data_IF_683336558439
#
_entry.id   IF_683336558439
#
_cell.length_a   1.000
_cell.length_b   1.000
_cell.length_c   1.000
_cell.angle_alpha   90.00
_cell.angle_beta   90.00
_cell.angle_gamma   90.00
#
_symmetry.space_group_name_H-M   'P 1'
#
loop_
_entity.id
_entity.type
_entity.pdbx_description
1 polymer ?
#
# COMPACT_ATOMS: atom_id res chain seq x y z
N UNK A 1 14.11 5.00 -4.31
CA UNK A 1 14.17 4.14 -3.20
C UNK A 1 14.49 2.83 -2.90
N UNK A 2 14.65 2.28 -1.70
CA UNK A 2 15.44 1.15 -1.57
C UNK A 2 14.05 -0.21 -1.66
N UNK A 3 14.21 -1.22 -1.89
CA UNK A 3 13.18 -2.21 -1.65
C UNK A 3 13.23 -2.68 -0.62
N UNK A 4 11.50 -3.15 0.05
CA UNK A 4 11.38 -3.51 1.20
C UNK A 4 10.57 -4.60 1.57
N UNK A 5 10.30 -5.30 2.02
CA UNK A 5 9.22 -6.41 2.92
C UNK A 5 8.78 -6.40 4.38
N UNK A 6 7.97 -6.99 4.40
CA UNK A 6 7.23 -7.49 5.70
C UNK A 6 5.97 -8.40 5.34
N UNK A 7 5.99 -9.19 6.60
CA UNK A 7 4.81 -9.82 6.95
C UNK A 7 3.87 -8.65 7.37
N UNK A 8 2.33 -9.22 6.08
CA UNK A 8 1.28 -8.01 6.19
C UNK A 8 0.31 -8.73 7.08
N UNK A 9 0.40 -10.20 7.46
CA UNK A 9 -0.55 -10.87 8.50
C UNK A 9 -0.01 -11.15 9.68
N UNK A 10 -0.87 -10.76 11.02
CA UNK A 10 -0.53 -10.83 12.27
C UNK A 10 0.40 -12.28 12.50
N UNK A 11 1.63 -12.26 13.04
CA UNK A 11 2.66 -13.19 13.39
C UNK A 11 1.80 -14.41 13.95
N UNK A 12 2.43 -15.89 13.65
CA UNK A 12 2.20 -16.40 14.39
C UNK A 12 1.68 -18.14 13.33
N UNK A 13 0.87 -18.94 13.70
CA UNK A 13 1.01 -20.55 12.87
C UNK A 13 -0.73 -19.75 12.60
N UNK A 14 -0.75 -19.89 10.94
CA UNK A 14 -2.18 -19.84 10.27
C UNK A 14 -2.37 -20.52 9.14
N UNK A 15 -3.48 -20.30 8.37
CA UNK A 15 -3.67 -21.17 7.43
C UNK A 15 -2.70 -20.61 5.90
N UNK A 16 -2.96 -19.10 6.11
CA UNK A 16 -2.08 -18.23 5.54
C UNK A 16 -1.12 -17.56 6.28
N UNK A 17 0.03 -17.03 5.54
CA UNK A 17 0.76 -15.66 5.77
C UNK A 17 1.10 -15.15 4.41
N UNK A 18 1.22 -13.68 3.96
CA UNK A 18 1.37 -13.13 3.39
C UNK A 18 2.33 -12.32 3.95
N UNK A 19 3.63 -12.09 2.56
CA UNK A 19 4.83 -11.37 2.49
C UNK A 19 4.72 -10.27 1.57
N UNK A 20 4.91 -9.62 1.82
CA UNK A 20 4.55 -8.05 0.53
C UNK A 20 6.07 -7.51 0.53
N UNK A 21 6.35 -7.63 -1.03
CA UNK A 21 7.89 -6.49 -1.21
C UNK A 21 7.07 -5.07 -1.89
N UNK A 22 7.61 -4.21 -1.65
CA UNK A 22 7.71 -3.00 -2.36
C UNK A 22 8.38 -1.91 -2.90
N UNK A 23 8.74 -1.67 -4.00
CA UNK A 23 10.17 -1.25 -4.44
C UNK A 23 10.75 -2.03 -5.76
N UNK A 24 11.50 -1.33 -6.13
CA UNK A 24 11.89 -1.46 -7.52
C UNK A 24 12.59 -3.13 -7.82
N UNK A 25 13.13 -3.61 -6.93
CA UNK A 25 13.77 -5.21 -6.76
C UNK A 25 12.66 -6.10 -6.55
N UNK A 26 11.49 -5.62 -6.16
CA UNK A 26 10.32 -6.52 -5.74
C UNK A 26 9.83 -7.27 -6.93
N UNK A 27 9.88 -7.40 -8.04
CA UNK A 27 9.23 -7.97 -9.59
C UNK A 27 10.58 -9.11 -9.68
N UNK A 28 12.14 -8.43 -9.81
CA UNK A 28 13.14 -9.28 -9.98
C UNK A 28 13.27 -10.25 -8.88
N UNK A 29 13.13 -9.89 -7.82
CA UNK A 29 13.51 -10.94 -6.70
C UNK A 29 12.29 -12.02 -6.43
N UNK A 30 11.33 -11.20 -6.66
CA UNK A 30 9.81 -12.61 -6.58
C UNK A 30 10.30 -13.34 -7.79
N UNK A 31 10.30 -12.98 -9.30
CA UNK A 31 10.43 -14.13 -10.46
C UNK A 31 11.79 -14.40 -9.89
N UNK A 32 12.82 -14.15 -9.48
CA UNK A 32 13.86 -15.00 -9.19
C UNK A 32 14.03 -16.56 -8.53
N UNK A 33 13.17 -16.00 -7.06
CA UNK A 33 12.40 -17.26 -6.33
C UNK A 33 11.00 -17.65 -7.04
N UNK A 34 10.60 -17.68 -7.85
CA UNK A 34 9.01 -17.91 -7.87
C UNK A 34 9.26 -18.45 -9.52
N UNK A 35 10.06 -17.86 -10.34
CA UNK A 35 9.81 -18.08 -12.28
C UNK A 35 9.19 -16.83 -12.27
N UNK A 36 8.86 -16.91 -13.61
CA UNK A 36 8.26 -15.77 -14.48
C UNK A 36 6.63 -14.93 -14.22
N UNK A 37 6.35 -14.13 -13.69
CA UNK A 37 5.40 -13.33 -13.02
C UNK A 37 4.76 -12.34 -14.10
N UNK A 38 4.34 -12.82 -15.67
CA UNK A 38 4.09 -11.87 -16.56
C UNK A 38 3.10 -10.58 -16.80
N UNK A 39 2.28 -11.01 -15.87
CA UNK A 39 0.85 -10.33 -16.16
C UNK A 39 0.67 -9.65 -14.32
N UNK A 40 -0.17 -8.77 -14.46
CA UNK A 40 0.33 -7.62 -12.94
C UNK A 40 -1.55 -8.60 -12.41
N UNK A 41 -1.61 -8.26 -11.34
CA UNK A 41 -2.55 -8.87 -10.59
C UNK A 41 -3.43 -9.63 -10.85
N UNK A 42 -2.70 -10.93 -11.46
CA UNK A 42 -2.91 -12.35 -11.63
C UNK A 42 -2.06 -12.75 -10.32
N UNK A 43 -2.90 -13.91 -10.37
CA UNK A 43 -2.46 -15.51 -9.32
C UNK A 43 -1.73 -15.99 -9.53
N UNK A 44 -0.62 -16.56 -9.25
CA UNK A 44 0.06 -17.40 -9.99
C UNK A 44 0.98 -18.46 -8.72
N UNK A 45 0.23 -19.94 -8.72
CA UNK A 45 0.78 -20.79 -7.72
C UNK A 45 2.07 -21.42 -8.31
N UNK A 46 2.88 -21.38 -7.28
CA UNK A 46 4.65 -21.30 -7.32
C UNK A 46 5.24 -22.15 -7.02
N UNK A 47 6.11 -22.65 -6.74
CA UNK A 47 7.04 -23.46 -6.22
C UNK A 47 8.54 -22.12 -6.06
N UNK A 48 8.31 -21.85 -4.70
CA UNK A 48 9.38 -20.91 -4.13
C UNK A 48 10.34 -21.27 -3.64
N UNK A 49 11.67 -21.20 -4.10
CA UNK A 49 12.97 -21.57 -4.25
C UNK A 49 13.84 -20.58 -4.06
N UNK A 50 14.69 -20.98 -2.74
CA UNK A 50 16.23 -20.45 -3.04
C UNK A 50 17.48 -21.60 -2.97
N UNK A 51 18.10 -21.21 -4.41
CA UNK A 51 18.91 -22.08 -5.25
C UNK A 51 18.45 -23.83 -4.71
N UNK A 52 18.69 -24.76 -4.80
CA UNK A 52 17.82 -25.81 -4.75
C UNK A 52 16.76 -26.15 -3.79
N UNK A 53 16.39 -25.10 -2.43
CA UNK A 53 15.84 -25.06 -1.41
C UNK A 53 14.52 -25.18 -2.05
N UNK A 54 13.60 -25.83 -1.80
CA UNK A 54 11.98 -25.64 -1.63
C UNK A 54 11.55 -25.15 -0.57
N UNK A 55 11.06 -23.59 -0.40
CA UNK A 55 10.68 -22.88 0.79
C UNK A 55 8.95 -23.14 1.41
N UNK A 56 8.35 -23.23 -0.15
CA UNK A 56 7.09 -23.52 -0.17
C UNK A 56 6.87 -23.53 -1.77
N UNK A 57 4.90 -23.58 -1.31
CA UNK A 57 4.44 -23.75 -2.74
C UNK A 57 3.23 -22.65 -2.68
N UNK A 58 2.79 -21.71 -3.23
CA UNK A 58 2.50 -20.71 -2.51
C UNK A 58 1.68 -20.31 -4.09
N UNK A 59 0.71 -19.00 -3.42
CA UNK A 59 -0.31 -18.09 -4.76
C UNK A 59 1.22 -16.79 -4.68
N UNK A 60 1.80 -16.09 -5.48
CA UNK A 60 2.00 -15.01 -5.94
C UNK A 60 1.05 -14.16 -6.46
N UNK A 61 1.13 -12.74 -5.90
CA UNK A 61 0.32 -11.68 -6.92
C UNK A 61 1.44 -10.52 -6.62
N UNK A 62 1.61 -9.97 -8.45
CA UNK A 62 2.47 -9.02 -8.92
C UNK A 62 1.64 -7.20 -9.05
N UNK A 63 1.74 -6.48 -8.36
CA UNK A 63 1.42 -5.30 -8.70
C UNK A 63 1.86 -4.19 -9.53
N UNK A 64 1.76 -3.68 -10.32
CA UNK A 64 2.72 -2.75 -11.03
C UNK A 64 2.77 -0.84 -10.54
N UNK A 65 3.67 -0.42 -10.65
CA UNK A 65 3.82 1.38 -10.01
C UNK A 65 2.95 1.58 -10.74
N UNK A 66 1.98 2.93 -9.91
CA UNK A 66 0.79 2.98 -9.93
C UNK A 66 -0.45 2.82 -9.44
N UNK A 67 -0.35 1.30 -10.15
CA UNK A 67 -1.20 0.26 -9.51
C UNK A 67 -1.35 -0.76 -8.19
N UNK A 68 -0.13 -0.28 -7.22
CA UNK A 68 -0.08 -0.63 -6.03
C UNK A 68 -0.47 0.20 -5.08
N UNK A 69 -0.53 -0.51 -3.81
CA UNK A 69 -0.97 0.15 -2.76
C UNK A 69 0.25 0.89 -2.18
N UNK A 70 0.98 1.38 -2.40
CA UNK A 70 2.62 2.00 -1.86
C UNK A 70 2.83 2.88 -3.57
N UNK A 71 1.99 2.68 -4.60
CA UNK A 71 2.45 3.24 -5.93
C UNK A 71 3.80 2.99 -6.42
N UNK A 72 4.62 2.21 -5.80
CA UNK A 72 5.47 1.30 -6.69
C UNK A 72 5.45 0.20 -6.77
N UNK A 73 6.51 -0.81 -7.52
CA UNK A 73 6.01 -2.02 -7.84
C UNK A 73 6.21 -2.99 -6.88
N UNK A 74 5.41 -3.70 -6.58
CA UNK A 74 5.20 -4.52 -5.46
C UNK A 74 4.52 -5.92 -5.97
N UNK A 75 4.93 -7.24 -4.73
CA UNK A 75 4.81 -8.24 -5.34
C UNK A 75 4.35 -8.95 -4.37
N UNK A 76 3.50 -10.11 -3.79
CA UNK A 76 3.05 -10.24 -2.33
C UNK A 76 3.27 -11.96 -2.87
N UNK A 77 3.44 -12.92 -1.62
CA UNK A 77 4.09 -14.01 -1.15
C UNK A 77 2.91 -14.66 -0.48
N UNK A 78 1.28 -15.21 -0.88
CA UNK A 78 0.67 -15.73 0.36
C UNK A 78 0.94 -17.42 0.66
N UNK A 79 2.00 -17.74 1.52
CA UNK A 79 2.79 -18.42 1.70
C UNK A 79 1.50 -19.46 3.18
N UNK A 80 1.87 -20.72 3.09
CA UNK A 80 1.37 -21.71 4.10
C UNK A 80 1.88 -20.99 5.76
N UNK A 81 1.05 -20.22 6.36
CA UNK A 81 1.09 -19.50 7.55
C UNK A 81 2.18 -20.81 8.75
N UNK A 82 2.84 -21.07 8.47
CA UNK A 82 3.67 -21.60 9.55
C UNK A 82 5.44 -20.65 9.85
N UNK A 83 5.51 -19.97 10.73
CA UNK A 83 6.42 -19.14 10.95
C UNK A 83 7.75 -19.33 10.65
N UNK A 84 8.16 -20.76 10.77
CA UNK A 84 9.51 -21.35 9.88
C UNK A 84 9.47 -20.90 8.21
N UNK A 85 8.65 -21.05 7.56
CA UNK A 85 8.54 -20.65 6.47
C UNK A 85 8.25 -18.95 6.15
N UNK A 86 8.05 -18.51 6.96
CA UNK A 86 8.08 -17.04 6.97
C UNK A 86 9.51 -16.27 6.95
N UNK A 87 9.99 -16.74 7.83
CA UNK A 87 11.33 -16.66 8.31
C UNK A 87 12.70 -17.01 7.21
N UNK A 88 12.10 -18.65 6.68
CA UNK A 88 13.00 -18.97 5.62
C UNK A 88 13.01 -18.03 4.77
N UNK A 89 11.94 -17.59 3.67
CA UNK A 89 11.29 -16.27 2.98
C UNK A 89 12.61 -15.04 3.23
N UNK A 90 11.81 -15.08 4.31
CA UNK A 90 12.48 -13.39 4.85
C UNK A 90 14.10 -13.77 4.68
N UNK A 91 15.01 -14.60 5.16
CA UNK A 91 16.34 -14.92 4.72
C UNK A 91 16.75 -15.09 3.68
N UNK A 92 16.16 -15.43 2.55
CA UNK A 92 16.07 -15.69 1.37
C UNK A 92 16.22 -14.11 0.66
N UNK A 93 15.50 -13.47 1.09
CA UNK A 93 14.86 -11.75 0.53
C UNK A 93 16.41 -10.92 1.04
N UNK A 94 17.05 -11.01 2.46
CA UNK A 94 17.52 -10.20 2.84
C UNK A 94 18.86 -10.93 2.52
N UNK A 95 19.15 -11.90 1.70
CA UNK A 95 20.50 -12.41 1.32
C UNK A 95 20.51 -11.96 -0.23
N UNK A 96 19.68 -11.03 -0.74
CA UNK A 96 19.33 -10.43 -2.16
C UNK A 96 19.30 -8.95 -2.02
N UNK A 97 19.56 -8.34 -0.65
CA UNK A 97 19.88 -7.25 -0.17
C UNK A 97 18.48 -6.21 -0.55
N UNK A 98 17.09 -6.81 0.14
CA UNK A 98 16.32 -6.00 0.55
C UNK A 98 16.29 -5.88 1.93
N UNK A 99 15.62 -5.37 2.43
CA UNK A 99 15.58 -4.97 3.69
C UNK A 99 13.87 -4.78 4.67
N UNK A 100 13.61 -5.02 6.14
CA UNK A 100 12.98 -5.42 6.33
C UNK A 100 12.09 -3.84 6.57
N UNK A 101 11.02 -3.66 6.13
CA UNK A 101 10.34 -2.60 6.75
C UNK A 101 10.04 -2.19 8.15
N UNK A 102 9.99 -0.93 8.28
CA UNK A 102 9.81 -0.31 9.68
C UNK A 102 8.38 -0.31 9.69
N UNK A 103 7.98 -0.18 10.64
CA UNK A 103 6.48 0.17 10.97
C UNK A 103 5.78 0.83 10.54
N UNK A 104 4.37 0.75 9.84
CA UNK A 104 4.10 1.84 9.22
C UNK A 104 4.89 2.06 7.51
N UNK A 105 5.98 1.74 7.61
CA UNK A 105 6.62 2.25 6.21
C UNK A 105 5.82 2.37 4.78
N UNK A 106 5.33 0.80 4.94
CA UNK A 106 4.05 0.76 3.78
C UNK A 106 3.05 2.21 3.33
N UNK A 107 2.53 2.54 4.69
CA UNK A 107 1.68 3.72 4.58
C UNK A 107 1.94 4.70 4.21
N UNK A 108 3.30 4.85 4.86
CA UNK A 108 4.28 6.07 4.46
C UNK A 108 4.89 6.32 2.52
N UNK A 109 5.02 4.99 2.46
CA UNK A 109 5.47 5.25 0.66
C UNK A 109 3.71 5.53 0.08
N UNK A 110 3.07 4.78 0.41
CA UNK A 110 1.56 5.46 -0.10
C UNK A 110 1.60 6.76 -0.06
N UNK A 111 1.47 7.14 0.82
CA UNK A 111 1.21 8.55 1.26
C UNK A 111 2.53 9.78 0.41
N UNK A 112 3.38 9.06 0.40
CA UNK A 112 4.59 10.04 -0.15
C UNK A 112 4.40 9.91 -1.33
N UNK A 113 3.75 9.15 -1.97
CA UNK A 113 3.34 8.33 -3.63
C UNK A 113 2.30 9.22 -3.83
N UNK A 114 1.08 9.98 -3.68
CA UNK A 114 0.01 10.37 -3.32
C UNK A 114 -1.34 9.27 -3.62
N UNK A 115 -0.83 7.97 -3.45
CA UNK A 115 -1.87 6.82 -3.93
C UNK A 115 -3.24 7.10 -2.42
N UNK A 116 -2.60 7.86 -1.11
CA UNK A 116 -3.24 8.11 -0.37
C UNK A 116 -3.15 9.48 0.53
N UNK A 117 -4.24 10.02 0.68
CA UNK A 117 -4.16 11.30 1.49
C UNK A 117 -3.88 10.85 3.11
N UNK A 118 -3.70 12.13 3.96
CA UNK A 118 -3.24 12.14 5.26
C UNK A 118 -4.73 11.60 6.07
N UNK A 119 -5.85 12.13 5.66
CA UNK A 119 -7.45 11.37 6.37
C UNK A 119 -7.32 10.06 6.07
N UNK A 120 -6.83 10.14 4.70
CA UNK A 120 -7.20 8.12 4.55
C UNK A 120 -6.36 7.55 5.22
N UNK A 121 -4.75 8.06 5.02
CA UNK A 121 -3.71 7.10 6.36
C UNK A 121 -4.33 6.70 7.68
N UNK A 122 -4.96 8.05 8.47
CA UNK A 122 -5.26 8.38 9.69
C UNK A 122 -6.86 7.12 10.04
N UNK A 123 -7.78 7.22 8.69
CA UNK A 123 -8.75 6.44 8.48
C UNK A 123 -8.46 4.62 8.07
N UNK A 124 -7.37 4.42 7.68
CA UNK A 124 -6.89 3.39 7.86
C UNK A 124 -6.47 2.93 9.16
N UNK A 125 -5.64 3.49 9.97
CA UNK A 125 -5.40 2.89 10.71
C UNK A 125 -6.40 3.26 11.73
N UNK A 126 -7.41 3.96 11.87
CA UNK A 126 -8.66 3.72 12.60
C UNK A 126 -9.39 2.33 12.49
N UNK A 127 -9.42 2.07 11.05
CA UNK A 127 -10.39 0.72 10.13
C UNK A 127 -9.38 -0.56 11.19
N UNK A 128 -8.41 -0.46 10.82
CA UNK A 128 -7.05 -1.49 11.99
C UNK A 128 -7.74 -1.91 13.03
N UNK A 129 -7.77 -0.78 14.21
CA UNK A 129 -8.04 -0.71 15.14
C UNK A 129 -9.68 -0.54 15.84
N UNK A 130 -10.28 -0.76 14.96
CA UNK A 130 -12.49 -0.51 14.82
C UNK A 130 -12.08 -1.93 15.64
N UNK A 131 -13.27 -1.84 16.89
CA UNK A 131 -13.32 -2.89 17.61
C UNK A 131 -15.33 -3.02 17.54
N UNK A 132 -15.77 -1.97 16.96
CA UNK A 132 -16.80 -2.04 17.09
C UNK A 132 -17.66 -1.68 15.38
N UNK A 133 -19.23 -2.16 15.18
CA UNK A 133 -19.49 -1.74 14.04
C UNK A 133 -19.87 -0.63 13.61
N UNK A 134 -19.85 0.60 14.20
CA UNK A 134 -19.82 1.97 14.38
C UNK A 134 -18.62 2.63 13.76
N UNK A 135 -17.28 1.82 14.74
CA UNK A 135 -16.03 2.16 14.36
C UNK A 135 -15.71 2.38 12.88
N UNK A 136 -16.12 0.71 12.69
CA UNK A 136 -15.68 0.15 11.55
C UNK A 136 -16.17 1.30 10.20
N UNK A 137 -17.61 1.57 10.42
CA UNK A 137 -18.26 2.28 9.48
C UNK A 137 -17.79 3.51 9.26
N UNK A 138 -17.21 4.64 10.57
CA UNK A 138 -16.75 5.71 10.49
C UNK A 138 -15.13 5.70 9.63
N UNK A 139 -14.34 4.35 9.98
CA UNK A 139 -12.97 4.57 9.50
C UNK A 139 -13.15 4.38 7.96
N UNK A 140 -13.96 3.84 7.53
CA UNK A 140 -14.14 3.05 6.36
C UNK A 140 -14.55 4.39 5.47
N UNK A 141 -15.30 4.79 5.84
CA UNK A 141 -15.55 6.39 5.48
C UNK A 141 -14.44 7.46 5.36
N UNK A 142 -13.57 7.65 6.15
CA UNK A 142 -12.62 8.28 6.21
C UNK A 142 -11.25 7.61 5.49
N UNK A 143 -11.31 6.67 5.69
CA UNK A 143 -10.21 5.58 4.80
C UNK A 143 -10.74 5.63 3.15
N UNK A 144 -11.66 6.04 2.44
CA UNK A 144 -12.28 6.08 0.73
C UNK A 144 -12.87 7.45 0.39
N UNK A 145 -11.65 8.49 1.54
CA UNK A 145 -11.34 9.67 0.91
C UNK A 145 -12.40 10.61 0.76
N UNK A 146 -13.87 10.70 1.42
CA UNK A 146 -15.20 11.14 2.04
C UNK A 146 -14.51 12.15 2.85
N UNK A 147 -13.75 12.83 3.27
CA UNK A 147 -13.34 14.02 3.47
C UNK A 147 -12.27 14.89 2.87
N UNK A 148 -11.61 14.02 2.20
CA UNK A 148 -11.14 15.00 1.05
C UNK A 148 -11.63 15.81 0.37
N UNK A 149 -13.01 14.75 -0.38
CA UNK A 149 -13.52 15.52 -1.54
C UNK A 149 -14.59 16.31 -1.02
N UNK A 150 -15.04 16.17 0.66
CA UNK A 150 -15.33 17.89 0.85
C UNK A 150 -14.79 18.52 1.43
N UNK A 151 -13.33 18.38 1.66
CA UNK A 151 -12.50 19.41 1.84
C UNK A 151 -12.25 20.43 0.60
N UNK A 152 -12.28 19.64 -0.53
CA UNK A 152 -11.74 20.11 -1.75
C UNK A 152 -13.27 21.19 -2.35
N UNK A 153 -14.25 20.63 -1.92
CA UNK A 153 -15.45 21.70 -2.10
C UNK A 153 -15.57 22.51 -1.47
N UNK A 154 -14.85 22.73 -0.23
CA UNK A 154 -15.11 23.59 0.54
C UNK A 154 -13.68 24.84 0.04
N UNK A 155 -12.70 24.37 -0.34
CA UNK A 155 -11.51 24.82 -0.61
C UNK A 155 -12.39 25.50 -1.63
N UNK A 156 -12.95 24.55 -2.80
CA UNK A 156 -13.31 25.65 -4.47
C UNK A 156 -14.27 26.66 -4.14
N UNK A 157 -15.24 26.66 -3.04
CA UNK A 157 -15.78 27.27 -2.88
C UNK A 157 -15.42 28.97 -2.07
N UNK A 158 -14.30 28.84 -1.57
CA UNK A 158 -13.77 29.79 -0.64
C UNK A 158 -12.73 30.53 -1.58
N UNK A 159 -12.06 29.78 -2.66
CA UNK A 159 -11.25 30.37 -3.82
C UNK A 159 -12.21 31.26 -4.22
N UNK A 160 -13.60 31.16 -4.84
CA UNK A 160 -14.32 31.22 -5.29
C UNK A 160 -14.67 32.55 -4.83
N UNK A 161 -15.05 32.33 -4.17
CA UNK A 161 -15.65 33.88 -3.03
C UNK A 161 -14.39 34.73 -2.33
N UNK A 162 -13.53 34.37 -2.90
CA UNK A 162 -12.35 35.00 -2.36
C UNK A 162 -12.01 36.35 -3.53
N UNK A 163 -12.13 35.15 -4.96
CA UNK A 163 -11.86 35.73 -6.43
C UNK A 163 -13.03 36.84 -6.59
N UNK A 164 -14.30 36.83 -6.45
CA UNK A 164 -15.11 37.29 -6.20
C UNK A 164 -15.14 38.66 -5.57
N UNK A 165 -14.42 38.47 -3.58
CA UNK A 165 -14.38 40.06 -3.25
C UNK A 165 -13.23 40.62 -3.82
N UNK A 166 -11.78 40.03 -4.32
CA UNK A 166 -11.02 40.76 -4.77
C UNK A 166 -11.32 41.61 -6.03
N UNK A 167 -12.36 40.84 -6.84
CA UNK A 167 -13.04 41.39 -8.30
C UNK A 167 -13.58 42.32 -7.70
N UNK A 168 -14.24 42.78 -6.93
CA UNK A 168 -15.60 43.62 -6.77
C UNK A 168 -14.76 45.06 -5.74
N UNK A 169 -13.44 44.50 -5.15
CA UNK A 169 -11.93 45.50 -4.77
C UNK A 169 -11.48 46.35 -5.58
N UNK A 170 -10.73 45.76 -6.91
CA UNK A 170 -10.22 46.08 -7.81
C UNK A 170 -10.64 46.76 -8.89
N UNK A 171 -12.03 46.33 -8.99
CA UNK A 171 -12.82 47.29 -10.36
C UNK A 171 -13.94 47.75 -9.66
N UNK A 172 -14.09 48.36 -8.17
CA UNK A 172 -14.77 48.98 -7.33
C UNK A 172 -15.72 50.22 -8.35
N UNK A 173 -14.75 50.62 -9.13
CA UNK A 173 -15.28 52.20 -10.42
C UNK A 173 -15.74 51.73 -12.05
N UNK A 174 -15.98 50.28 -11.75
CA UNK A 174 -16.68 50.16 -12.99
C UNK A 174 -18.00 49.42 -13.01
N UNK A 175 -19.16 50.17 -13.07
CA UNK A 175 -20.67 49.73 -12.96
C UNK A 175 -20.81 48.91 -14.12
N UNK A 176 -20.84 47.45 -13.47
CA UNK A 176 -21.57 46.76 -14.17
C UNK A 176 -22.96 46.37 -14.18
#
# INVERSE_FOLDING_TARGET
MDTIFAEATPPGRGGVSIVRLSGPASRQVAEDLAGALPEARNSYYRSIRDGGDLIDRALLVRFEAGASFTGEDSCEFHLHGAPVVVKRLEAALLARGLRRAEPGEFTLRSFISGQMDLAEVEGLSDLLAAETESQRKLAVEASTGALGRLAEEWREGLVHAGAMITASIDFADEEI
#
